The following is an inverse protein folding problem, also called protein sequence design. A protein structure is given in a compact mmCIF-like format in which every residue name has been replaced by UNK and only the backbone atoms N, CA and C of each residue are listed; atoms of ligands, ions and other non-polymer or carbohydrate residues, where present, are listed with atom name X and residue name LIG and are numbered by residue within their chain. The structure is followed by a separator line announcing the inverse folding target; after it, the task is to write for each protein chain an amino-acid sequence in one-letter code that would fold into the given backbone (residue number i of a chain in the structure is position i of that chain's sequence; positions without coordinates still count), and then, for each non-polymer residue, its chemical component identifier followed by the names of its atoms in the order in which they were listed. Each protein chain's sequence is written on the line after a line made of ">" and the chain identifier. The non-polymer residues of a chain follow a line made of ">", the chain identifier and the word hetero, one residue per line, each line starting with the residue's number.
data_IF_727768278491
#
_entry.id   IF_727768278491
#
_cell.length_a   1.000
_cell.length_b   1.000
_cell.length_c   1.000
_cell.angle_alpha   90.00
_cell.angle_beta   90.00
_cell.angle_gamma   90.00
#
_symmetry.space_group_name_H-M   'P 1'
#
loop_
_entity.id
_entity.type
_entity.pdbx_description
1 polymer ?
#
# COMPACT_ATOMS: atom_id res chain seq x y z
N UNK A 1 -1.16 -18.34 10.71
CA UNK A 1 -2.34 -18.71 9.87
C UNK A 1 -2.08 -19.92 9.15
N UNK A 2 -2.50 -21.05 9.77
CA UNK A 2 -2.26 -22.45 9.04
C UNK A 2 -3.88 -22.93 8.30
N UNK A 3 -3.51 -22.97 7.03
CA UNK A 3 -4.89 -23.64 6.27
C UNK A 3 -4.65 -25.17 6.14
N UNK A 4 -6.00 -25.49 6.02
CA UNK A 4 -6.17 -26.97 5.69
C UNK A 4 -5.66 -27.63 4.04
N UNK A 5 -4.50 -28.19 3.77
CA UNK A 5 -4.19 -28.33 2.39
C UNK A 5 -4.51 -29.79 1.88
N UNK A 6 -5.52 -30.54 1.25
CA UNK A 6 -5.70 -31.40 0.75
C UNK A 6 -4.69 -32.33 -0.35
N UNK A 7 -4.46 -33.36 0.18
CA UNK A 7 -3.28 -33.83 -0.56
C UNK A 7 -4.07 -35.35 -1.70
N UNK A 8 -3.91 -35.27 -2.40
CA UNK A 8 -3.62 -36.26 -3.36
C UNK A 8 -2.82 -37.40 -3.49
N UNK A 9 -2.68 -38.94 -3.37
CA UNK A 9 -1.59 -39.47 -3.68
C UNK A 9 -1.57 -40.01 -5.17
N UNK A 10 -1.82 -39.82 -6.17
CA UNK A 10 -1.94 -40.12 -7.73
C UNK A 10 -0.66 -41.22 -7.97
N UNK A 11 -1.35 -42.11 -8.83
CA UNK A 11 -0.06 -43.55 -9.44
C UNK A 11 0.26 -42.67 -11.17
N UNK A 12 1.62 -42.97 -11.12
CA UNK A 12 2.52 -42.27 -12.40
C UNK A 12 1.15 -42.52 -13.38
N UNK A 13 0.75 -43.10 -14.15
CA UNK A 13 -0.23 -43.25 -14.81
C UNK A 13 -1.62 -41.84 -14.54
N UNK A 14 -2.14 -41.95 -13.41
CA UNK A 14 -3.29 -41.18 -12.84
C UNK A 14 -2.70 -39.16 -12.84
N UNK A 15 -1.06 -39.38 -12.99
CA UNK A 15 -0.51 -38.10 -12.87
C UNK A 15 -0.67 -37.95 -14.63
N UNK A 16 -0.40 -38.50 -15.53
CA UNK A 16 -0.06 -38.49 -17.00
C UNK A 16 -1.43 -38.11 -17.71
N UNK A 17 -2.91 -38.58 -17.19
CA UNK A 17 -3.80 -38.74 -17.45
C UNK A 17 -4.83 -37.35 -16.95
N UNK A 18 -3.82 -36.50 -15.85
CA UNK A 18 -5.11 -36.02 -15.22
C UNK A 18 -4.91 -34.64 -15.84
N UNK A 19 -6.50 -34.11 -15.83
CA UNK A 19 -7.06 -32.43 -16.12
C UNK A 19 -7.18 -31.70 -15.10
N UNK A 20 -6.69 -30.81 -15.28
CA UNK A 20 -7.03 -29.75 -14.17
C UNK A 20 -8.53 -29.44 -14.10
N UNK A 21 -9.10 -29.16 -12.71
CA UNK A 21 -10.01 -29.08 -12.48
C UNK A 21 -11.44 -30.39 -12.48
N UNK A 22 -10.78 -31.35 -12.82
CA UNK A 22 -10.70 -32.92 -12.51
C UNK A 22 -11.47 -33.81 -10.85
N UNK A 23 -11.97 -33.61 -10.82
CA UNK A 23 -12.62 -34.27 -9.44
C UNK A 23 -11.50 -35.58 -9.30
N UNK A 24 -10.79 -35.79 -8.40
CA UNK A 24 -9.75 -36.71 -7.64
C UNK A 24 -11.12 -37.31 -6.45
N UNK A 25 -11.69 -37.15 -6.22
CA UNK A 25 -12.71 -37.25 -5.06
C UNK A 25 -12.21 -37.28 -3.61
N UNK A 26 -12.20 -38.21 -2.27
CA UNK A 26 -11.74 -37.68 -1.48
C UNK A 26 -10.42 -37.37 -1.18
N UNK A 27 -9.72 -36.88 -0.60
CA UNK A 27 -8.21 -36.36 -0.43
C UNK A 27 -7.90 -38.04 0.71
N UNK A 28 -6.31 -38.11 0.44
CA UNK A 28 -5.70 -39.02 1.11
C UNK A 28 -5.59 -38.24 2.42
N UNK A 29 -4.74 -37.30 2.37
CA UNK A 29 -4.59 -36.24 3.54
C UNK A 29 -5.19 -35.02 3.58
N UNK A 30 -5.48 -34.68 4.78
CA UNK A 30 -5.49 -33.25 4.79
C UNK A 30 -4.28 -32.23 5.78
N UNK A 31 -3.00 -31.59 5.15
CA UNK A 31 -1.96 -30.94 6.00
C UNK A 31 -2.48 -29.66 6.60
N UNK A 32 -2.49 -29.45 7.57
CA UNK A 32 -1.87 -28.32 8.16
C UNK A 32 -0.79 -27.33 7.55
N UNK A 33 -0.72 -26.94 6.86
CA UNK A 33 0.59 -26.20 6.09
C UNK A 33 0.23 -24.76 6.70
N UNK A 34 1.14 -24.29 7.46
CA UNK A 34 1.70 -22.49 8.01
C UNK A 34 1.84 -22.18 6.82
N UNK A 35 1.17 -20.67 6.16
CA UNK A 35 1.34 -20.33 5.77
C UNK A 35 2.89 -19.20 6.14
N UNK A 36 3.87 -19.53 5.47
CA UNK A 36 5.32 -18.74 6.47
C UNK A 36 5.48 -17.85 5.42
N UNK A 37 4.34 -16.51 5.49
CA UNK A 37 5.10 -15.11 5.04
C UNK A 37 4.53 -14.37 6.51
N UNK A 38 5.62 -15.11 7.22
CA UNK A 38 6.20 -13.65 8.18
C UNK A 38 6.84 -12.87 7.96
N UNK A 39 6.24 -11.85 6.61
CA UNK A 39 7.56 -10.94 6.54
C UNK A 39 8.04 -10.83 7.76
N UNK A 40 9.85 -10.71 7.69
CA UNK A 40 10.13 -10.53 8.66
C UNK A 40 9.99 -9.20 8.99
N UNK A 41 10.82 -8.80 10.35
CA UNK A 41 10.02 -7.14 10.77
C UNK A 41 11.14 -6.43 9.78
N UNK A 42 12.49 -7.23 9.57
CA UNK A 42 13.53 -6.47 9.00
C UNK A 42 12.81 -6.53 7.45
N UNK A 43 12.02 -7.05 6.84
CA UNK A 43 11.46 -7.09 5.63
C UNK A 43 10.26 -6.27 5.02
N UNK A 44 9.71 -5.75 6.39
CA UNK A 44 8.56 -4.72 6.46
C UNK A 44 9.45 -3.01 6.27
N UNK A 45 10.79 -3.14 7.28
CA UNK A 45 11.44 -2.28 7.37
C UNK A 45 11.87 -1.71 5.68
N UNK A 46 12.71 -2.95 5.52
CA UNK A 46 13.11 -2.10 3.97
C UNK A 46 12.04 -2.09 3.03
N UNK A 47 10.75 -2.54 2.94
CA UNK A 47 9.75 -1.68 2.33
C UNK A 47 9.12 -0.94 2.51
N UNK A 48 9.07 -0.04 3.55
CA UNK A 48 8.82 1.18 4.24
C UNK A 48 10.10 1.75 3.95
N UNK A 49 10.88 2.02 4.06
CA UNK A 49 12.49 2.67 3.30
C UNK A 49 12.53 2.75 1.77
N UNK A 50 12.12 1.83 1.03
CA UNK A 50 11.99 1.83 -0.31
C UNK A 50 10.81 2.78 -0.59
N UNK A 51 9.70 2.48 -0.15
CA UNK A 51 8.49 3.55 -0.23
C UNK A 51 8.71 4.85 -0.04
N UNK A 52 9.39 5.16 0.87
CA UNK A 52 9.84 6.77 1.28
C UNK A 52 11.02 7.23 0.71
N UNK A 53 11.84 6.49 0.03
CA UNK A 53 12.60 6.92 -1.47
C UNK A 53 11.85 7.14 -2.63
N UNK A 54 10.99 6.01 -3.59
CA UNK A 54 10.11 6.45 -4.01
C UNK A 54 9.37 7.94 -4.00
N UNK A 55 8.54 8.45 -2.93
CA UNK A 55 7.78 9.61 -2.39
C UNK A 55 9.04 10.41 -2.51
N UNK A 56 9.96 10.44 -2.42
CA UNK A 56 11.17 11.67 -1.74
C UNK A 56 11.35 11.96 -3.65
N UNK A 57 11.63 11.01 -3.87
CA UNK A 57 12.11 10.99 -5.60
C UNK A 57 10.85 11.74 -6.25
N UNK A 58 9.49 11.32 -6.19
CA UNK A 58 8.21 11.74 -6.66
C UNK A 58 8.33 13.46 -6.24
N UNK A 59 8.38 13.84 -5.13
CA UNK A 59 8.17 15.03 -4.57
C UNK A 59 9.68 15.60 -4.88
N UNK A 60 10.40 15.39 -5.18
CA UNK A 60 12.14 16.09 -5.76
C UNK A 60 11.64 16.98 -6.91
N UNK A 61 12.25 18.21 -7.13
CA UNK A 61 11.77 18.94 -8.09
C UNK A 61 9.97 19.77 -7.80
N UNK A 62 9.34 19.25 -7.03
CA UNK A 62 7.63 20.08 -6.98
C UNK A 62 8.61 21.02 -5.97
N UNK A 63 6.84 21.90 -6.32
CA UNK A 63 6.89 23.47 -5.46
C UNK A 63 5.79 22.43 -4.38
N UNK A 64 6.41 22.43 -2.98
CA UNK A 64 5.84 22.00 -1.77
C UNK A 64 5.06 23.01 -1.08
N UNK A 65 3.82 23.19 -1.06
CA UNK A 65 3.15 24.24 -0.32
C UNK A 65 3.47 23.91 1.06
N UNK A 66 3.97 25.14 1.62
CA UNK A 66 4.05 25.39 3.29
C UNK A 66 2.88 25.65 4.09
N UNK A 67 2.72 25.66 5.07
CA UNK A 67 1.55 26.57 5.74
C UNK A 67 1.84 28.18 5.66
N UNK A 68 3.09 28.80 5.67
CA UNK A 68 3.13 30.36 5.28
C UNK A 68 2.95 30.84 4.12
N UNK A 69 3.02 29.68 3.05
CA UNK A 69 3.30 30.01 1.74
C UNK A 69 1.42 30.26 1.55
N UNK A 70 0.62 29.16 2.12
CA UNK A 70 -0.67 28.90 1.71
C UNK A 70 -1.39 29.97 2.55
N UNK A 71 -0.90 30.56 3.66
CA UNK A 71 -1.70 31.49 4.29
C UNK A 71 -1.47 32.47 3.87
N UNK A 72 -0.40 33.21 2.75
CA UNK A 72 -0.63 34.31 1.90
C UNK A 72 -1.04 33.94 1.06
N UNK A 73 -1.36 33.16 1.01
CA UNK A 73 -2.08 32.96 -0.80
C UNK A 73 -3.83 32.91 -0.39
N UNK A 74 -3.94 32.11 0.62
CA UNK A 74 -5.43 33.30 1.39
C UNK A 74 -5.75 34.49 1.53
N UNK A 75 -4.75 34.92 2.14
CA UNK A 75 -4.39 36.30 2.55
C UNK A 75 -5.06 37.06 0.93
N UNK A 76 -4.53 36.47 -0.09
CA UNK A 76 -4.28 37.38 -1.09
C UNK A 76 -5.94 37.25 -1.75
N UNK A 77 -6.88 36.02 -1.24
CA UNK A 77 -8.37 35.94 -1.39
C UNK A 77 -8.32 34.37 -2.29
N UNK A 78 -7.48 34.04 -2.33
CA UNK A 78 -7.50 32.78 -3.00
C UNK A 78 -8.48 31.91 -2.74
N UNK A 79 -9.02 30.65 -2.66
CA UNK A 79 -9.71 29.31 -2.59
C UNK A 79 -9.02 28.32 -2.60
N UNK A 80 -9.46 27.52 -1.47
CA UNK A 80 -9.08 26.22 -1.56
C UNK A 80 -8.64 25.47 -3.13
N UNK A 81 -9.24 25.92 -3.71
CA UNK A 81 -9.16 24.83 -5.17
C UNK A 81 -8.42 25.79 -6.23
N UNK A 82 -8.50 26.62 -6.15
CA UNK A 82 -7.46 27.94 -6.66
C UNK A 82 -6.12 28.06 -6.22
N UNK A 83 -5.78 28.14 -5.04
CA UNK A 83 -4.60 27.54 -4.78
C UNK A 83 -4.16 25.79 -5.19
N UNK A 84 -4.82 24.70 -5.06
CA UNK A 84 -4.59 23.17 -5.55
C UNK A 84 -4.07 23.77 -6.91
N UNK A 85 -4.80 24.55 -8.20
CA UNK A 85 -4.33 24.51 -9.10
C UNK A 85 -3.23 25.29 -9.39
N UNK A 86 -3.03 26.43 -8.73
CA UNK A 86 -1.69 27.45 -8.70
C UNK A 86 -0.45 26.50 -8.39
N UNK A 87 -0.07 25.82 -7.34
CA UNK A 87 0.72 24.88 -7.03
C UNK A 87 0.62 23.59 -7.98
N UNK A 88 -0.57 22.76 -9.00
CA UNK A 88 -0.41 22.19 -9.87
C UNK A 88 -0.79 20.57 -8.44
N UNK A 89 -1.42 20.62 -7.74
CA UNK A 89 -1.69 19.82 -6.59
C UNK A 89 -2.89 19.14 -6.81
N UNK A 90 -3.69 18.25 -6.14
CA UNK A 90 -5.20 17.35 -6.47
C UNK A 90 -5.62 18.39 -5.11
N UNK A 91 -6.75 18.54 -5.09
CA UNK A 91 -7.76 18.75 -3.84
C UNK A 91 -7.50 17.55 -2.54
N UNK A 92 -7.49 16.61 -3.03
CA UNK A 92 -7.13 15.54 -1.67
C UNK A 92 -5.53 15.93 -1.41
N UNK A 93 -4.48 16.06 -1.91
CA UNK A 93 -3.37 16.33 -1.53
C UNK A 93 -3.45 18.05 -0.50
N UNK A 94 -4.48 18.88 -1.13
CA UNK A 94 -4.95 20.06 -0.13
C UNK A 94 -5.41 19.99 1.51
N UNK A 95 -6.18 19.22 1.55
CA UNK A 95 -6.73 18.62 2.27
C UNK A 95 -6.02 17.53 3.38
N UNK A 96 -4.66 16.87 2.64
CA UNK A 96 -3.79 16.27 3.44
C UNK A 96 -2.94 17.22 4.04
N UNK A 97 -2.80 18.45 3.24
CA UNK A 97 -1.89 19.23 4.06
C UNK A 97 -2.54 20.26 4.87
N UNK A 98 -3.53 20.45 4.77
CA UNK A 98 -3.77 20.95 6.19
C UNK A 98 -4.86 20.24 7.11
N UNK A 99 -4.77 18.78 6.79
CA UNK A 99 -4.29 17.79 8.07
C UNK A 99 -3.50 17.78 9.18
N UNK A 100 -2.01 17.99 8.02
CA UNK A 100 -0.61 17.65 8.47
C UNK A 100 -0.57 19.22 9.79
N UNK A 101 -0.64 20.09 9.15
CA UNK A 101 -0.24 21.68 9.65
C UNK A 101 -1.28 21.57 11.13
N UNK A 102 -2.72 21.06 10.85
CA UNK A 102 -3.71 21.05 12.07
C UNK A 102 -2.78 20.22 13.17
N UNK A 103 -2.91 18.79 12.82
CA UNK A 103 -1.14 17.81 14.11
C UNK A 103 -0.65 18.68 14.61
N UNK A 104 0.62 19.14 13.68
CA UNK A 104 1.69 20.26 13.90
C UNK A 104 1.04 21.30 15.14
N UNK A 105 0.28 21.61 14.44
CA UNK A 105 -0.19 22.94 15.60
C UNK A 105 -0.65 22.09 16.71
N UNK A 106 -1.38 21.24 17.23
CA UNK A 106 -1.69 20.63 18.71
C UNK A 106 -0.43 19.65 19.20
N UNK A 107 0.62 20.00 18.59
CA UNK A 107 1.82 19.19 19.07
C UNK A 107 2.74 20.21 19.61
N UNK A 108 1.91 21.79 19.60
CA UNK A 108 2.97 22.81 20.14
C UNK A 108 1.89 22.87 21.23
#
# INVERSE_FOLDING_TARGET
>A
MAFPMKVWRLTPDQVAAYKLGQDLGDPHEIKMVKTAIERSREDAEKLRARQQRSIKRRMEGKVQLTKPLYDIEVAAGLDDAEIAEKYGLQRSTMYHYKSLWRKAARVR
#
